data_IF_556217069583
#
_entry.id   IF_556217069583
#
_cell.length_a   1.000
_cell.length_b   1.000
_cell.length_c   1.000
_cell.angle_alpha   90.00
_cell.angle_beta   90.00
_cell.angle_gamma   90.00
#
_symmetry.space_group_name_H-M   'P 1'
#
loop_
_entity.id
_entity.type
_entity.pdbx_description
1 polymer ?
#
# COMPACT_ATOMS: atom_id res chain seq x y z
N UNK A 1 46.42 19.15 47.28
CA UNK A 1 47.06 20.24 46.72
C UNK A 1 46.58 21.62 46.62
N UNK A 2 46.39 22.10 47.79
CA UNK A 2 46.30 23.61 47.61
C UNK A 2 45.37 24.97 46.68
N UNK A 3 44.17 24.61 46.74
CA UNK A 3 44.10 26.23 48.08
C UNK A 3 44.18 27.30 47.01
N UNK A 4 43.07 28.86 46.99
CA UNK A 4 43.10 29.19 47.61
C UNK A 4 41.84 30.35 47.27
N UNK A 5 41.06 30.83 47.65
CA UNK A 5 39.85 31.96 48.10
C UNK A 5 40.56 33.30 48.77
N UNK A 6 40.04 33.92 48.75
CA UNK A 6 39.28 35.07 48.74
C UNK A 6 39.44 36.55 48.42
N UNK A 7 38.93 37.56 48.33
CA UNK A 7 38.65 38.92 48.84
C UNK A 7 37.56 39.91 48.16
N UNK A 8 36.71 40.42 48.93
CA UNK A 8 36.23 41.16 49.29
C UNK A 8 36.40 42.58 48.38
N UNK A 9 35.26 43.25 48.68
CA UNK A 9 34.53 44.87 48.28
C UNK A 9 35.67 46.39 48.62
N UNK A 10 34.92 46.84 48.34
CA UNK A 10 33.63 47.80 48.79
C UNK A 10 33.02 48.93 48.40
N UNK A 11 31.50 48.87 48.63
CA UNK A 11 30.49 50.00 49.07
C UNK A 11 30.78 51.17 48.46
N UNK A 12 29.43 51.85 48.16
CA UNK A 12 29.01 53.01 48.46
C UNK A 12 28.70 53.96 47.06
N UNK A 13 27.96 54.48 46.32
CA UNK A 13 27.21 55.80 46.84
C UNK A 13 25.80 56.28 46.04
N UNK A 14 24.73 56.26 46.40
CA UNK A 14 23.92 56.57 46.15
C UNK A 14 23.44 58.14 45.62
N UNK A 15 22.81 58.47 44.48
CA UNK A 15 21.97 59.48 44.21
C UNK A 15 20.81 58.97 42.87
N UNK A 16 19.38 59.34 43.66
CA UNK A 16 18.12 59.13 43.14
C UNK A 16 18.13 60.19 41.81
N UNK A 17 16.99 60.09 40.98
CA UNK A 17 16.63 60.97 40.10
C UNK A 17 15.39 60.30 39.19
N UNK A 18 14.35 60.75 39.57
CA UNK A 18 13.17 60.95 38.20
C UNK A 18 12.58 59.40 37.74
N UNK A 19 11.19 59.58 38.87
CA UNK A 19 10.24 58.25 38.28
C UNK A 19 9.59 59.21 36.96
N UNK A 20 9.87 58.88 35.42
CA UNK A 20 8.89 58.79 34.73
C UNK A 20 8.03 58.04 34.33
N UNK A 21 6.51 58.28 34.44
CA UNK A 21 5.78 57.33 34.36
C UNK A 21 5.98 56.98 32.71
N UNK A 22 6.17 55.85 31.42
CA UNK A 22 5.67 55.50 31.03
C UNK A 22 4.25 54.70 30.87
N UNK A 23 3.50 55.31 30.64
CA UNK A 23 1.89 54.59 30.10
C UNK A 23 2.52 53.41 29.03
N UNK A 24 2.26 52.20 29.76
CA UNK A 24 2.12 50.99 29.27
C UNK A 24 1.54 50.91 28.03
N UNK A 25 1.37 51.22 26.78
CA UNK A 25 0.51 50.86 25.69
C UNK A 25 0.54 49.31 25.62
N UNK A 26 -1.07 48.70 26.36
CA UNK A 26 -0.76 47.27 25.72
C UNK A 26 -1.00 46.97 24.23
N UNK A 27 0.06 46.06 23.95
CA UNK A 27 0.47 45.71 22.82
C UNK A 27 -1.18 44.68 22.43
N UNK A 28 -2.29 44.84 21.35
CA UNK A 28 -2.85 43.82 21.66
C UNK A 28 -2.57 42.71 20.90
N UNK A 29 -2.27 41.53 21.41
CA UNK A 29 -2.29 40.52 20.60
C UNK A 29 -2.71 40.01 19.53
N UNK A 30 -2.62 39.68 18.36
CA UNK A 30 -3.50 39.48 17.51
C UNK A 30 -4.51 38.60 17.83
N UNK A 31 -5.63 38.68 17.96
CA UNK A 31 -6.89 37.59 17.82
C UNK A 31 -6.42 36.49 17.68
N UNK A 32 -6.46 35.26 18.61
CA UNK A 32 -6.06 33.79 18.34
C UNK A 32 -7.97 33.51 17.54
N UNK A 33 -7.35 33.10 16.21
CA UNK A 33 -8.50 32.55 15.23
C UNK A 33 -9.14 31.33 16.37
N UNK A 34 -10.40 31.61 16.21
CA UNK A 34 -11.62 30.92 16.97
C UNK A 34 -10.98 29.17 17.16
N UNK A 35 -10.98 28.36 17.70
CA UNK A 35 -10.35 26.81 17.46
C UNK A 35 -11.19 26.13 16.49
N UNK A 36 -10.89 25.74 15.27
CA UNK A 36 -11.14 25.28 14.31
C UNK A 36 -11.95 23.78 14.54
N UNK A 37 -13.14 23.65 14.09
CA UNK A 37 -14.09 22.15 13.95
C UNK A 37 -13.14 21.02 13.69
N UNK A 38 -14.00 19.96 14.18
CA UNK A 38 -13.18 18.82 13.59
C UNK A 38 -13.10 18.68 12.12
N UNK A 39 -14.17 19.18 11.30
CA UNK A 39 -14.14 18.94 9.92
C UNK A 39 -13.72 20.03 9.62
N UNK A 40 -13.00 21.06 9.52
CA UNK A 40 -12.57 21.70 9.54
C UNK A 40 -10.25 21.23 9.56
N UNK A 41 -10.14 20.44 10.72
CA UNK A 41 -9.13 19.78 11.06
C UNK A 41 -9.16 18.89 9.79
N UNK A 42 -9.93 18.03 9.69
CA UNK A 42 -9.95 16.73 8.84
C UNK A 42 -9.55 17.32 7.02
N UNK A 43 -9.96 18.22 6.40
CA UNK A 43 -10.31 18.92 5.60
C UNK A 43 -9.11 19.64 5.71
N UNK A 44 -8.10 20.03 6.40
CA UNK A 44 -6.77 20.19 6.54
C UNK A 44 -6.10 19.20 6.72
N UNK A 45 -5.89 17.94 7.82
CA UNK A 45 -5.51 16.91 7.65
C UNK A 45 -5.15 16.40 6.22
N UNK A 46 -6.05 16.18 5.46
CA UNK A 46 -6.33 15.40 3.90
C UNK A 46 -5.31 16.15 3.05
N UNK A 47 -5.91 17.64 2.96
CA UNK A 47 -4.62 18.76 2.44
C UNK A 47 -3.13 18.43 2.32
N UNK A 48 -3.25 18.34 3.77
CA UNK A 48 -1.82 18.25 4.09
C UNK A 48 -1.15 17.36 3.73
N UNK A 49 -1.76 15.87 3.59
CA UNK A 49 -1.15 14.36 3.03
C UNK A 49 -1.28 14.42 1.88
N UNK A 50 -2.26 15.41 1.10
CA UNK A 50 -1.98 14.74 -0.62
C UNK A 50 -0.90 16.16 -0.80
N UNK A 51 -0.63 17.54 -0.02
CA UNK A 51 0.58 17.79 -0.66
C UNK A 51 2.20 17.11 -0.63
N UNK A 52 2.00 16.05 -0.01
CA UNK A 52 3.38 15.52 0.26
C UNK A 52 3.18 14.01 -0.50
N UNK A 53 1.79 13.38 -0.60
CA UNK A 53 1.51 12.38 -1.85
C UNK A 53 1.79 12.72 -2.74
N UNK A 54 1.40 13.75 -3.59
CA UNK A 54 1.24 14.56 -4.96
C UNK A 54 3.06 14.58 -5.61
N UNK A 55 3.51 14.65 -4.47
CA UNK A 55 4.93 14.63 -4.89
C UNK A 55 5.34 14.13 -5.91
N UNK A 56 5.05 12.60 -5.62
CA UNK A 56 4.99 11.25 -5.79
C UNK A 56 7.03 10.59 -5.67
N UNK A 57 7.56 11.39 -4.31
CA UNK A 57 8.42 10.66 -3.75
C UNK A 57 8.81 9.60 -3.38
N UNK A 58 7.87 9.01 -2.95
CA UNK A 58 7.45 7.36 -2.36
C UNK A 58 6.12 7.06 -2.66
N UNK A 59 5.69 5.98 -2.40
CA UNK A 59 4.73 5.47 -2.66
C UNK A 59 3.74 5.77 -1.70
N UNK A 60 2.08 6.01 -1.65
CA UNK A 60 1.01 6.69 -1.21
C UNK A 60 0.79 6.23 0.10
N UNK A 61 1.18 4.51 0.41
CA UNK A 61 0.85 4.51 1.59
C UNK A 61 2.10 4.32 2.44
N UNK A 62 3.70 4.63 2.33
CA UNK A 62 4.51 4.55 3.20
C UNK A 62 4.68 5.89 3.13
N UNK A 63 4.25 7.06 2.62
CA UNK A 63 3.87 8.66 2.85
C UNK A 63 2.81 8.51 4.29
N UNK A 64 1.90 8.32 3.62
CA UNK A 64 0.67 8.34 5.15
C UNK A 64 0.97 7.36 6.16
N UNK A 65 1.75 5.89 6.09
CA UNK A 65 2.03 5.69 7.29
C UNK A 65 3.23 6.39 8.24
N UNK A 66 3.80 7.71 7.15
CA UNK A 66 5.33 8.37 7.80
C UNK A 66 4.08 9.59 8.39
N UNK A 67 3.40 9.96 7.63
CA UNK A 67 2.49 11.59 8.10
C UNK A 67 1.70 10.95 9.47
N UNK A 68 1.08 9.65 9.75
CA UNK A 68 0.26 8.95 10.51
C UNK A 68 0.99 8.88 11.88
N UNK A 69 2.14 8.58 11.45
CA UNK A 69 2.98 8.33 13.27
C UNK A 69 4.03 9.61 13.77
N UNK A 70 3.71 10.54 12.93
CA UNK A 70 4.13 12.20 13.21
C UNK A 70 2.61 12.71 13.72
N UNK A 71 2.06 12.29 13.33
CA UNK A 71 0.19 13.15 13.82
C UNK A 71 -0.25 12.08 14.64
N UNK A 72 0.44 11.43 16.43
CA UNK A 72 0.23 10.65 17.08
C UNK A 72 -1.37 11.07 17.83
N UNK A 73 -2.13 12.16 17.64
CA UNK A 73 -3.43 12.73 18.55
C UNK A 73 -4.43 12.23 18.18
N UNK A 74 -4.33 11.98 16.76
CA UNK A 74 -5.81 11.10 15.88
C UNK A 74 -6.28 9.65 16.21
N UNK A 75 -7.73 9.41 16.11
CA UNK A 75 -8.16 8.42 16.59
C UNK A 75 -8.42 7.72 15.30
N UNK A 76 -8.50 6.49 15.89
CA UNK A 76 -8.55 5.29 14.58
C UNK A 76 -9.21 5.70 13.40
N UNK A 77 -10.91 6.33 13.76
CA UNK A 77 -11.71 6.87 12.88
C UNK A 77 -11.00 8.19 12.03
N UNK A 78 -10.38 8.64 12.67
CA UNK A 78 -9.54 10.06 11.87
C UNK A 78 -8.81 9.66 10.96
N UNK A 79 -7.77 8.05 11.22
CA UNK A 79 -6.64 7.99 10.42
C UNK A 79 -7.64 7.37 9.30
N UNK A 80 -8.51 6.54 9.35
CA UNK A 80 -9.08 5.93 8.53
C UNK A 80 -10.04 6.44 7.52
N UNK A 81 -10.84 7.46 7.50
CA UNK A 81 -11.56 8.56 7.08
C UNK A 81 -9.84 9.77 6.18
N UNK A 82 -9.08 10.13 6.73
CA UNK A 82 -8.17 10.71 6.28
C UNK A 82 -7.16 9.82 5.21
N UNK A 83 -7.15 8.24 5.78
CA UNK A 83 -6.58 7.53 4.52
C UNK A 83 -7.93 7.18 3.62
N UNK A 84 -8.67 6.90 3.75
CA UNK A 84 -9.84 6.70 2.66
C UNK A 84 -9.78 7.80 1.51
N UNK A 85 -9.91 9.04 2.43
CA UNK A 85 -10.05 10.39 1.19
C UNK A 85 -8.92 10.44 0.35
N UNK A 86 -7.54 10.45 1.12
CA UNK A 86 -6.40 10.23 0.38
C UNK A 86 -6.28 9.00 -0.92
N UNK A 87 -6.69 7.93 -1.02
CA UNK A 87 -6.65 6.84 -1.64
C UNK A 87 -7.96 6.97 -2.70
N UNK A 88 -9.44 7.65 -2.22
CA UNK A 88 -10.39 8.09 -3.50
C UNK A 88 -9.48 9.55 -4.41
N UNK A 89 -8.74 9.97 -3.94
CA UNK A 89 -8.31 11.33 -4.44
C UNK A 89 -7.17 10.77 -5.69
N UNK A 90 -6.45 9.90 -5.17
CA UNK A 90 -5.46 9.04 -5.65
C UNK A 90 -5.68 8.17 -7.20
N UNK A 91 -7.17 7.59 -6.85
CA UNK A 91 -7.97 6.63 -7.38
C UNK A 91 -8.92 7.82 -8.68
N UNK A 92 -9.55 8.66 -8.29
CA UNK A 92 -10.14 9.53 -9.03
C UNK A 92 -9.52 11.28 -9.68
N UNK A 93 -7.80 10.72 -9.37
CA UNK A 93 -6.76 12.13 -9.81
C UNK A 93 -7.40 13.25 -10.50
N UNK A 94 -7.40 12.72 -12.12
CA UNK A 94 -7.15 13.15 -13.02
C UNK A 94 -8.69 14.32 -13.50
N UNK A 95 -9.71 13.49 -12.80
CA UNK A 95 -11.13 13.74 -12.66
C UNK A 95 -11.74 14.75 -11.56
N UNK A 96 -10.91 14.37 -10.74
CA UNK A 96 -10.90 15.58 -9.46
C UNK A 96 -10.32 16.71 -9.56
N UNK A 97 -9.14 16.74 -10.38
CA UNK A 97 -8.17 17.81 -11.12
C UNK A 97 -9.06 18.56 -11.92
N UNK A 98 -9.88 18.11 -12.83
CA UNK A 98 -11.02 18.54 -13.82
C UNK A 98 -11.91 19.27 -12.90
N UNK A 99 -12.59 18.70 -12.21
CA UNK A 99 -13.62 19.35 -11.22
C UNK A 99 -13.02 20.27 -10.26
N UNK A 100 -11.96 20.35 -9.76
CA UNK A 100 -11.26 21.17 -8.76
C UNK A 100 -10.81 22.89 -9.86
N UNK A 101 -10.78 22.38 -11.18
CA UNK A 101 -10.68 23.94 -12.06
C UNK A 101 -11.74 25.18 -11.60
N UNK A 102 -12.92 24.73 -11.17
CA UNK A 102 -13.68 25.65 -11.25
C UNK A 102 -13.76 26.26 -9.87
N UNK A 103 -12.88 25.85 -8.85
CA UNK A 103 -12.94 25.79 -7.49
C UNK A 103 -12.00 26.74 -7.13
N UNK A 104 -12.57 27.55 -5.91
CA UNK A 104 -11.59 28.42 -5.61
C UNK A 104 -10.67 28.14 -4.55
N UNK A 105 -9.87 28.65 -3.76
CA UNK A 105 -8.50 27.93 -2.94
C UNK A 105 -7.34 27.37 -3.19
N UNK A 106 -6.28 26.87 -2.51
CA UNK A 106 -5.56 25.40 -3.33
C UNK A 106 -5.98 24.20 -3.70
N UNK A 107 -5.19 23.95 -5.02
CA UNK A 107 -5.70 22.54 -5.26
C UNK A 107 -5.80 21.57 -4.25
N UNK A 108 -4.87 21.27 -3.12
CA UNK A 108 -4.65 20.38 -2.32
C UNK A 108 -6.16 20.78 -1.65
N UNK A 109 -6.62 21.63 -1.26
CA UNK A 109 -7.79 21.99 -0.38
C UNK A 109 -8.82 21.71 -1.05
N UNK A 110 -9.27 21.40 -2.25
CA UNK A 110 -10.16 21.40 -3.48
C UNK A 110 -10.29 19.80 -3.45
N UNK A 111 -9.60 19.39 -3.46
CA UNK A 111 -8.78 17.74 -3.94
C UNK A 111 -9.23 17.10 -2.68
N UNK A 112 -9.09 17.61 -1.02
CA UNK A 112 -9.20 17.40 -0.27
C UNK A 112 -11.00 17.34 -0.08
N UNK A 113 -11.61 18.12 -0.27
CA UNK A 113 -13.09 18.78 -0.27
C UNK A 113 -13.69 17.09 -0.99
N UNK A 114 -13.16 17.49 -2.33
CA UNK A 114 -13.90 15.83 -3.24
C UNK A 114 -13.84 14.70 -2.81
N UNK A 115 -12.11 14.51 -1.76
CA UNK A 115 -11.92 13.23 -1.89
C UNK A 115 -13.09 12.99 -0.19
N UNK A 116 -13.35 13.62 0.42
CA UNK A 116 -14.06 13.43 2.06
C UNK A 116 -14.99 13.53 1.98
N UNK A 117 -15.60 14.11 0.44
CA UNK A 117 -17.21 14.32 -0.08
C UNK A 117 -18.01 12.66 -0.08
N UNK A 118 -16.49 11.33 -0.38
CA UNK A 118 -16.95 10.31 -1.09
C UNK A 118 -17.28 9.42 0.72
N UNK A 119 -16.81 9.96 1.55
CA UNK A 119 -15.82 9.14 2.86
C UNK A 119 -16.96 9.56 4.46
N UNK A 120 -16.75 10.50 4.44
CA UNK A 120 -17.87 11.10 5.38
C UNK A 120 -19.28 12.11 5.24
N UNK A 121 -19.78 12.07 6.10
CA UNK A 121 -21.35 12.60 5.75
C UNK A 121 -21.48 14.21 5.57
N UNK A 122 -22.59 14.17 4.19
CA UNK A 122 -23.00 15.60 3.82
C UNK A 122 -22.55 16.49 4.95
N UNK A 123 -23.37 16.83 5.63
CA UNK A 123 -23.81 17.44 6.89
C UNK A 123 -22.17 17.84 7.76
N UNK A 124 -21.45 16.55 8.20
CA UNK A 124 -20.13 17.08 8.60
C UNK A 124 -19.34 17.47 7.88
N UNK A 125 -19.33 17.39 6.43
CA UNK A 125 -18.24 18.32 5.84
C UNK A 125 -19.06 19.71 5.56
N UNK A 126 -20.06 20.32 5.29
CA UNK A 126 -20.31 21.41 5.23
C UNK A 126 -20.03 22.20 6.40
N UNK A 127 -20.30 21.62 7.16
CA UNK A 127 -19.37 22.51 8.59
C UNK A 127 -18.17 23.07 8.30
N UNK A 128 -17.15 22.41 7.38
CA UNK A 128 -15.84 23.07 7.35
C UNK A 128 -15.75 23.75 5.70
N UNK A 129 -16.80 24.02 5.24
CA UNK A 129 -17.15 24.65 3.76
C UNK A 129 -16.89 26.06 3.98
N UNK A 130 -16.99 26.88 3.37
CA UNK A 130 -17.63 28.25 3.30
C UNK A 130 -18.70 27.89 2.05
N UNK A 131 -19.72 29.10 1.82
CA UNK A 131 -20.75 28.92 1.09
C UNK A 131 -20.46 28.73 0.09
N UNK A 132 -19.36 29.12 -0.98
CA UNK A 132 -19.03 28.92 -2.20
C UNK A 132 -18.41 27.57 -2.74
N UNK A 133 -17.55 27.17 -1.71
CA UNK A 133 -16.95 25.88 -1.42
C UNK A 133 -18.00 25.02 -1.28
N UNK A 134 -19.48 25.27 -0.76
CA UNK A 134 -20.73 24.48 -0.99
C UNK A 134 -21.58 24.42 -2.16
N UNK A 135 -21.76 25.28 -2.58
CA UNK A 135 -22.08 25.82 -4.12
C UNK A 135 -21.41 25.09 -5.11
N UNK A 136 -19.96 24.98 -5.32
CA UNK A 136 -19.06 24.29 -6.07
C UNK A 136 -19.17 23.00 -6.00
N UNK A 137 -18.88 22.54 -4.54
CA UNK A 137 -19.31 20.66 -4.52
C UNK A 137 -20.93 20.38 -4.87
N UNK A 138 -21.94 20.84 -5.06
CA UNK A 138 -22.98 20.51 -5.27
C UNK A 138 -22.80 20.61 -7.00
N UNK A 139 -22.30 21.22 -7.15
CA UNK A 139 -22.17 21.80 -9.15
C UNK A 139 -21.48 20.31 -9.51
N UNK A 140 -20.31 20.15 -8.68
CA UNK A 140 -19.37 18.97 -9.29
C UNK A 140 -20.06 17.37 -9.54
N UNK A 141 -21.01 17.41 -8.33
CA UNK A 141 -21.31 16.46 -8.06
C UNK A 141 -22.67 16.07 -9.33
N UNK A 142 -22.99 17.41 -9.96
CA UNK A 142 -24.02 16.99 -10.82
C UNK A 142 -23.28 16.97 -12.47
N UNK A 143 -22.20 17.09 -12.89
CA UNK A 143 -21.26 16.68 -14.04
C UNK A 143 -21.92 15.47 -14.33
N UNK A 144 -22.27 15.37 -15.43
CA UNK A 144 -22.66 13.65 -16.00
C UNK A 144 -21.16 13.42 -16.28
N UNK A 145 -20.86 12.08 -15.81
CA UNK A 145 -19.63 11.82 -15.87
C UNK A 145 -19.24 10.85 -17.36
N UNK A 146 -20.79 10.41 -17.88
CA UNK A 146 -20.37 9.70 -19.13
C UNK A 146 -20.60 10.34 -20.32
N UNK A 147 -20.43 11.78 -20.11
CA UNK A 147 -19.57 13.17 -21.51
C UNK A 147 -18.50 13.37 -20.69
N UNK A 148 -17.80 13.12 -20.19
CA UNK A 148 -16.60 13.06 -20.11
C UNK A 148 -15.64 12.33 -20.50
N UNK A 149 -14.41 12.84 -21.23
CA UNK A 149 -13.57 12.18 -22.12
C UNK A 149 -13.04 10.55 -21.50
N UNK A 150 -12.57 9.40 -22.13
CA UNK A 150 -12.23 8.68 -21.19
C UNK A 150 -11.15 9.00 -19.70
N UNK A 151 -10.42 9.28 -20.47
CA UNK A 151 -8.87 9.50 -19.48
C UNK A 151 -9.47 10.08 -18.61
N UNK A 152 -10.74 11.50 -18.35
CA UNK A 152 -10.67 12.15 -17.16
C UNK A 152 -12.13 11.08 -16.55
N UNK A 153 -12.80 10.39 -17.10
CA UNK A 153 -13.88 9.68 -16.37
C UNK A 153 -13.11 8.55 -15.72
N UNK A 154 -12.35 7.77 -16.05
CA UNK A 154 -11.44 6.94 -15.65
C UNK A 154 -10.16 7.16 -14.82
N UNK A 155 -9.71 8.37 -14.93
CA UNK A 155 -8.65 9.28 -14.19
C UNK A 155 -7.88 8.14 -14.76
N UNK A 156 -7.58 7.92 -15.77
CA UNK A 156 -5.82 7.20 -16.67
C UNK A 156 -5.50 8.79 -16.90
N UNK A 157 -3.84 8.69 -16.82
CA UNK A 157 -2.66 9.31 -17.82
C UNK A 157 -3.11 8.81 -19.14
N UNK A 158 -2.60 9.84 -20.02
CA UNK A 158 -2.36 9.22 -21.08
C UNK A 158 -1.82 8.34 -21.61
N UNK A 159 -0.88 8.18 -21.13
CA UNK A 159 -0.01 6.69 -21.80
C UNK A 159 -1.11 5.56 -21.36
N UNK A 160 -1.67 5.21 -20.39
CA UNK A 160 -2.36 4.73 -19.56
C UNK A 160 -3.57 3.94 -20.60
N UNK A 161 -4.20 5.28 -20.88
CA UNK A 161 -5.17 5.45 -21.79
C UNK A 161 -5.11 4.67 -22.81
N UNK A 162 -4.32 4.84 -23.48
CA UNK A 162 -4.14 4.70 -25.01
C UNK A 162 -3.05 3.57 -24.90
N UNK A 163 -2.78 2.54 -23.95
CA UNK A 163 -2.59 1.29 -23.82
C UNK A 163 -3.79 0.17 -23.24
N UNK A 164 -4.81 0.82 -22.57
CA UNK A 164 -5.80 0.42 -22.33
C UNK A 164 -6.41 0.20 -23.33
N UNK A 165 -6.64 1.07 -24.33
CA UNK A 165 -7.58 1.48 -25.65
C UNK A 165 -7.55 -0.11 -26.36
N UNK A 166 -6.37 -0.65 -26.32
CA UNK A 166 -5.89 -1.35 -27.40
C UNK A 166 -6.57 -3.23 -26.70
N UNK A 167 -7.09 -3.08 -25.52
CA UNK A 167 -7.32 -4.23 -24.81
C UNK A 167 -8.83 -4.68 -25.44
N UNK A 168 -9.32 -5.71 -25.00
CA UNK A 168 -10.64 -6.28 -24.80
C UNK A 168 -11.54 -5.60 -23.68
N UNK A 169 -12.46 -5.01 -24.17
CA UNK A 169 -13.30 -4.49 -23.19
C UNK A 169 -12.24 -3.54 -22.43
N UNK A 170 -12.05 -2.29 -22.70
CA UNK A 170 -11.07 -1.47 -21.87
C UNK A 170 -11.52 -0.76 -20.44
N UNK A 171 -13.01 -0.19 -21.00
CA UNK A 171 -13.81 0.75 -20.03
C UNK A 171 -14.09 0.10 -19.17
N UNK A 172 -14.46 -1.09 -19.11
CA UNK A 172 -14.62 -2.17 -18.14
C UNK A 172 -13.85 -2.55 -17.23
N UNK A 173 -12.73 -2.73 -17.76
CA UNK A 173 -11.42 -3.05 -17.26
C UNK A 173 -11.07 -1.69 -16.26
N UNK A 174 -11.22 -0.47 -17.20
CA UNK A 174 -10.94 0.39 -16.43
C UNK A 174 -11.76 0.99 -15.11
N UNK A 175 -13.21 0.59 -15.37
CA UNK A 175 -14.30 0.56 -13.93
C UNK A 175 -13.44 -0.25 -13.20
N UNK A 176 -12.89 -1.97 -13.36
CA UNK A 176 -12.73 -2.27 -12.45
C UNK A 176 -11.53 -2.48 -11.77
N UNK A 177 -11.31 -1.67 -12.26
CA UNK A 177 -9.13 -1.31 -11.37
C UNK A 177 -9.93 0.04 -10.58
N UNK A 178 -10.70 0.87 -10.63
CA UNK A 178 -10.59 2.12 -10.26
C UNK A 178 -11.69 1.22 -8.90
N UNK A 179 -12.18 0.48 -8.71
CA UNK A 179 -12.85 -0.15 -7.51
C UNK A 179 -12.13 -0.13 -6.09
N UNK A 180 -12.50 0.03 -5.10
CA UNK A 180 -11.98 -0.76 -3.83
C UNK A 180 -11.83 -1.55 -3.98
N UNK A 181 -10.59 -2.21 -2.99
CA UNK A 181 -10.13 -3.49 -2.73
C UNK A 181 -10.88 -3.71 -1.55
N UNK A 182 -11.66 -5.23 -1.58
CA UNK A 182 -11.62 -6.19 -0.22
C UNK A 182 -10.18 -6.26 0.47
N UNK A 183 -10.14 -7.02 1.58
CA UNK A 183 -9.08 -7.53 2.23
C UNK A 183 -9.41 -9.10 2.22
N UNK A 184 -8.33 -9.84 1.57
CA UNK A 184 -7.78 -11.32 1.59
C UNK A 184 -7.13 -12.11 2.70
N UNK A 185 -7.65 -12.90 3.27
CA UNK A 185 -6.85 -13.34 4.22
C UNK A 185 -6.56 -14.86 3.50
N UNK A 186 -5.80 -15.28 4.08
CA UNK A 186 -4.72 -16.74 3.84
C UNK A 186 -5.13 -17.66 4.79
N UNK A 187 -6.05 -18.73 4.86
CA UNK A 187 -5.84 -19.90 5.82
C UNK A 187 -4.31 -20.67 5.77
N UNK A 188 -3.42 -21.05 6.62
CA UNK A 188 -2.46 -21.55 6.29
C UNK A 188 -2.41 -23.31 6.59
N UNK A 189 -2.75 -23.98 5.52
CA UNK A 189 -3.21 -25.32 5.00
C UNK A 189 -2.28 -26.05 6.04
N UNK A 190 -0.73 -25.89 6.31
CA UNK A 190 -0.14 -26.85 7.71
C UNK A 190 -0.69 -26.82 9.16
N UNK A 191 -1.52 -25.17 9.35
CA UNK A 191 -1.91 -25.47 10.81
C UNK A 191 -3.37 -25.33 10.72
N UNK A 192 -4.08 -25.06 10.15
CA UNK A 192 -5.60 -25.41 10.03
C UNK A 192 -6.56 -24.94 8.83
N UNK A 193 -7.04 -25.89 8.84
CA UNK A 193 -7.76 -25.69 7.23
C UNK A 193 -9.33 -24.66 7.34
N UNK A 194 -9.42 -23.73 5.87
CA UNK A 194 -10.07 -22.46 5.59
C UNK A 194 -11.29 -22.50 6.21
N UNK A 195 -12.05 -23.57 7.09
CA UNK A 195 -13.33 -23.94 7.45
C UNK A 195 -13.45 -23.48 8.57
N UNK A 196 -12.79 -24.76 9.19
CA UNK A 196 -12.45 -24.31 10.98
C UNK A 196 -11.81 -22.61 11.32
N UNK A 197 -11.22 -22.21 10.54
CA UNK A 197 -10.54 -20.74 10.61
C UNK A 197 -11.94 -19.95 10.39
N UNK A 198 -12.74 -20.02 9.34
CA UNK A 198 -13.36 -19.28 8.91
C UNK A 198 -14.44 -19.44 9.74
N UNK A 199 -15.16 -20.45 10.92
CA UNK A 199 -15.65 -20.66 12.26
C UNK A 199 -15.50 -19.93 13.17
N UNK A 200 -14.00 -20.21 13.59
CA UNK A 200 -13.30 -19.05 14.56
C UNK A 200 -13.10 -17.47 14.46
N UNK A 201 -13.09 -17.11 13.13
CA UNK A 201 -13.52 -15.64 12.97
C UNK A 201 -14.84 -15.23 12.89
N UNK A 202 -16.02 -16.25 12.40
CA UNK A 202 -17.21 -16.02 12.79
C UNK A 202 -17.59 -16.18 14.20
N UNK A 203 -17.05 -16.92 14.82
CA UNK A 203 -17.25 -16.60 16.41
C UNK A 203 -16.90 -15.87 17.15
N UNK A 204 -15.82 -15.11 16.49
CA UNK A 204 -14.66 -14.10 17.71
C UNK A 204 -14.78 -12.47 16.69
N UNK A 205 -14.14 -11.71 17.64
CA UNK A 205 -13.99 -10.55 17.40
C UNK A 205 -13.94 -10.19 16.00
N UNK A 206 -13.59 -10.93 14.99
CA UNK A 206 -13.16 -10.61 13.45
C UNK A 206 -14.57 -10.62 12.82
N UNK A 207 -15.80 -11.50 13.51
CA UNK A 207 -17.21 -11.41 12.68
C UNK A 207 -17.68 -10.63 12.63
N UNK A 208 -17.66 -9.23 13.05
CA UNK A 208 -18.02 -7.85 12.58
C UNK A 208 -17.57 -7.47 11.25
N UNK A 209 -16.77 -7.89 10.96
CA UNK A 209 -15.67 -7.55 9.62
C UNK A 209 -16.32 -8.47 8.17
N UNK A 210 -17.83 -9.03 8.81
CA UNK A 210 -18.16 -10.60 7.72
C UNK A 210 -17.05 -11.39 6.93
N UNK A 211 -16.34 -11.82 7.73
CA UNK A 211 -15.78 -12.95 7.25
C UNK A 211 -16.49 -14.17 5.98
N UNK A 212 -15.31 -14.24 5.02
CA UNK A 212 -16.49 -15.31 4.09
C UNK A 212 -15.34 -16.14 3.58
N UNK A 213 -15.90 -17.27 2.88
CA UNK A 213 -15.18 -17.59 1.45
C UNK A 213 -14.70 -16.89 0.38
N UNK A 214 -13.23 -17.07 -0.29
CA UNK A 214 -12.95 -16.76 -1.44
C UNK A 214 -13.76 -17.31 -2.29
N UNK A 215 -13.91 -16.99 -4.12
CA UNK A 215 -14.86 -18.03 -4.91
C UNK A 215 -13.67 -18.81 -5.38
N UNK A 216 -12.39 -18.52 -5.69
CA UNK A 216 -11.37 -19.39 -6.08
C UNK A 216 -10.20 -19.92 -5.34
N UNK A 217 -10.06 -19.52 -3.94
CA UNK A 217 -9.24 -20.49 -3.14
C UNK A 217 -9.54 -20.98 -2.23
N UNK A 218 -8.81 -22.18 -2.25
CA UNK A 218 -9.78 -23.32 -0.99
C UNK A 218 -8.48 -22.18 0.18
N UNK A 219 -7.83 -21.57 0.01
CA UNK A 219 -7.77 -21.36 1.66
C UNK A 219 -8.22 -19.71 1.73
N UNK A 220 -8.80 -19.16 0.69
CA UNK A 220 -9.35 -17.89 0.94
C UNK A 220 -10.42 -17.40 2.01
N UNK A 221 -10.27 -15.97 2.86
CA UNK A 221 -11.25 -15.93 3.33
C UNK A 221 -11.11 -13.74 3.22
N UNK A 222 -11.86 -13.77 2.74
CA UNK A 222 -12.34 -12.31 2.39
C UNK A 222 -13.10 -11.44 3.40
N UNK A 223 -12.61 -10.50 4.03
CA UNK A 223 -13.56 -9.73 4.81
C UNK A 223 -13.96 -8.15 4.35
N UNK A 224 -14.64 -7.34 4.91
CA UNK A 224 -15.14 -5.98 4.55
C UNK A 224 -14.14 -5.32 4.93
N UNK A 225 -14.20 -4.13 4.58
CA UNK A 225 -13.35 -2.60 5.42
C UNK A 225 -11.82 -3.47 5.53
N UNK A 226 -10.99 -2.56 6.43
CA UNK A 226 -9.42 -2.99 6.41
C UNK A 226 -8.87 -2.75 7.97
N UNK A 227 -9.68 -4.40 8.91
CA UNK A 227 -9.26 -4.73 10.21
C UNK A 227 -7.63 -4.45 10.04
N UNK A 228 -7.54 -3.72 11.60
CA UNK A 228 -5.65 -4.20 11.91
C UNK A 228 -5.43 -5.50 12.62
N UNK A 229 -5.49 -6.47 11.27
CA UNK A 229 -6.01 -8.20 11.40
C UNK A 229 -4.36 -8.63 12.30
N UNK A 230 -2.91 -7.69 12.34
CA UNK A 230 -1.99 -7.63 13.05
C UNK A 230 -2.20 -8.27 14.83
N UNK A 231 -3.13 -7.67 14.98
CA UNK A 231 -4.01 -8.00 16.65
C UNK A 231 -5.09 -9.31 16.68
N UNK A 232 -4.95 -9.95 15.65
CA UNK A 232 -5.67 -11.55 16.00
C UNK A 232 -5.09 -12.54 16.26
N UNK A 233 -5.54 -12.88 17.33
CA UNK A 233 -5.14 -14.08 17.81
C UNK A 233 -4.31 -15.41 16.42
N UNK A 234 -5.10 -15.57 15.48
CA UNK A 234 -4.72 -16.51 14.79
C UNK A 234 -4.05 -15.90 13.41
N UNK A 235 -3.57 -14.48 13.74
CA UNK A 235 -2.37 -14.04 12.71
C UNK A 235 -1.21 -14.12 13.92
N UNK A 236 -1.29 -13.99 15.07
CA UNK A 236 0.10 -14.42 15.84
C UNK A 236 0.17 -15.61 15.79
N UNK A 237 -0.86 -16.47 15.91
CA UNK A 237 -0.12 -18.01 16.00
C UNK A 237 0.17 -18.55 14.46
N UNK A 238 0.13 -17.61 13.93
CA UNK A 238 0.49 -18.00 11.82
C UNK A 238 -0.45 -18.75 11.50
N UNK A 239 -1.78 -18.66 11.83
CA UNK A 239 -2.93 -19.34 11.08
C UNK A 239 -3.52 -18.94 10.14
N UNK A 240 -2.97 -17.39 10.09
CA UNK A 240 -3.55 -16.83 9.16
C UNK A 240 -2.34 -15.90 8.73
N UNK A 241 -2.82 -15.47 7.40
CA UNK A 241 -2.31 -14.79 6.72
C UNK A 241 -2.62 -13.47 5.63
N UNK A 242 -1.81 -12.82 5.35
CA UNK A 242 -2.90 -11.24 4.37
C UNK A 242 -2.51 -11.68 3.05
N UNK A 243 -2.72 -12.19 2.72
CA UNK A 243 -2.46 -12.21 0.70
C UNK A 243 -3.52 -12.22 -0.11
N UNK A 244 -3.40 -11.80 -1.25
CA UNK A 244 -4.94 -11.87 -2.04
C UNK A 244 -5.04 -12.86 -2.75
N UNK A 245 -6.21 -12.85 -2.97
CA UNK A 245 -6.76 -14.21 -3.65
C UNK A 245 -5.79 -14.69 -4.85
N UNK A 246 -5.80 -13.59 -5.95
CA UNK A 246 -5.43 -14.22 -7.05
C UNK A 246 -3.88 -14.54 -6.70
N UNK A 247 -3.25 -13.94 -5.50
CA UNK A 247 -1.37 -14.72 -5.29
C UNK A 247 -1.89 -16.01 -4.87
N UNK A 248 -2.74 -16.42 -3.88
CA UNK A 248 -3.31 -17.61 -3.70
C UNK A 248 -3.85 -18.56 -4.54
N UNK A 249 -4.03 -18.46 -5.73
CA UNK A 249 -4.54 -19.18 -6.69
C UNK A 249 -2.80 -19.36 -7.82
N UNK A 250 -1.99 -18.11 -7.88
CA UNK A 250 -0.77 -18.30 -8.56
C UNK A 250 0.11 -19.56 -7.62
N UNK A 251 -0.02 -19.30 -6.62
CA UNK A 251 0.98 -20.65 -5.79
C UNK A 251 0.17 -21.89 -5.88
N UNK A 252 -0.76 -21.79 -5.91
CA UNK A 252 -1.30 -23.16 -6.21
C UNK A 252 -1.19 -23.54 -7.91
N UNK A 253 -1.01 -22.69 -8.71
CA UNK A 253 -0.63 -23.57 -10.05
C UNK A 253 0.95 -23.94 -10.14
N UNK A 254 1.76 -23.69 -9.30
CA UNK A 254 2.73 -24.14 -9.26
C UNK A 254 2.82 -25.57 -8.68
N UNK A 255 1.67 -25.90 -7.98
CA UNK A 255 1.40 -27.75 -7.90
C UNK A 255 2.66 -28.34 -6.98
N UNK A 256 2.69 -27.39 -5.89
CA UNK A 256 4.19 -28.10 -5.20
C UNK A 256 4.06 -29.32 -4.51
N UNK A 257 4.89 -30.33 -4.50
CA UNK A 257 4.66 -31.85 -3.39
C UNK A 257 5.77 -31.75 -2.96
N UNK A 258 5.17 -32.59 -1.57
CA UNK A 258 6.53 -32.99 -0.68
C UNK A 258 7.41 -33.77 -1.08
N UNK A 259 8.42 -33.41 -0.16
CA UNK A 259 9.75 -33.83 -0.61
C UNK A 259 10.30 -33.20 -2.09
N UNK A 260 9.84 -32.12 -2.80
CA UNK A 260 9.97 -31.77 -3.99
C UNK A 260 11.23 -30.64 -3.25
N UNK A 261 11.92 -30.40 -4.36
CA UNK A 261 12.81 -28.99 -4.61
C UNK A 261 12.20 -27.87 -5.40
N UNK A 262 11.72 -26.70 -4.70
CA UNK A 262 11.11 -25.95 -5.37
C UNK A 262 11.67 -24.45 -5.22
N UNK A 263 11.70 -23.54 -6.20
CA UNK A 263 12.36 -22.32 -5.78
C UNK A 263 11.47 -21.46 -6.25
N UNK A 264 11.19 -20.44 -5.21
CA UNK A 264 10.20 -19.11 -4.99
C UNK A 264 11.56 -18.03 -5.81
N UNK A 265 11.67 -17.47 -6.82
CA UNK A 265 12.78 -16.67 -7.51
C UNK A 265 12.94 -15.06 -7.14
N UNK A 266 11.60 -14.96 -7.03
CA UNK A 266 11.05 -13.48 -6.84
C UNK A 266 10.64 -13.57 -5.32
N UNK A 267 10.99 -14.05 -4.38
CA UNK A 267 10.32 -14.39 -3.22
C UNK A 267 9.39 -12.80 -2.30
N UNK A 268 10.34 -11.88 -2.55
CA UNK A 268 10.23 -10.49 -1.86
C UNK A 268 9.86 -10.77 -0.20
N UNK A 269 8.60 -10.78 0.23
CA UNK A 269 8.08 -10.58 1.32
C UNK A 269 7.62 -12.47 2.03
N UNK A 270 7.75 -12.72 1.09
CA UNK A 270 7.79 -14.06 1.31
C UNK A 270 5.83 -15.09 1.36
N UNK A 271 4.43 -14.18 0.93
CA UNK A 271 3.40 -14.47 0.64
C UNK A 271 3.17 -15.89 -0.24
N UNK A 272 3.69 -15.93 -1.10
CA UNK A 272 3.75 -17.10 -2.02
C UNK A 272 4.65 -17.87 -1.52
N UNK A 273 5.76 -17.53 -1.11
CA UNK A 273 6.69 -18.98 -0.32
C UNK A 273 5.71 -19.53 0.62
N UNK A 274 5.26 -18.77 1.83
CA UNK A 274 4.93 -19.72 2.90
C UNK A 274 3.54 -20.59 2.28
N UNK A 275 2.71 -20.24 1.47
CA UNK A 275 1.57 -21.14 0.53
C UNK A 275 2.29 -22.35 0.16
N UNK A 276 3.49 -21.93 -0.64
CA UNK A 276 4.24 -23.24 -0.94
C UNK A 276 4.83 -23.77 -0.22
N UNK A 277 5.30 -23.61 0.63
CA UNK A 277 6.01 -24.53 1.94
C UNK A 277 4.93 -24.91 2.64
N UNK A 278 3.86 -24.37 2.98
CA UNK A 278 2.50 -25.40 3.50
C UNK A 278 1.80 -26.53 2.41
N UNK A 279 1.85 -26.04 1.04
CA UNK A 279 1.18 -27.25 0.37
C UNK A 279 2.44 -28.60 0.72
N UNK A 280 3.68 -27.95 0.08
CA UNK A 280 5.04 -29.03 0.98
C UNK A 280 4.80 -29.79 2.43
N UNK A 281 3.77 -29.32 3.27
CA UNK A 281 3.58 -30.07 3.98
C UNK A 281 5.18 -29.72 4.86
N UNK A 282 5.80 -28.47 5.00
CA UNK A 282 7.41 -28.34 5.42
C UNK A 282 8.88 -29.65 5.25
N UNK A 283 8.02 -30.43 3.72
CA UNK A 283 8.66 -31.39 3.57
C UNK A 283 9.93 -30.76 2.46
N UNK A 284 10.96 -31.24 1.88
CA UNK A 284 11.58 -31.10 0.97
C UNK A 284 12.35 -29.69 1.11
N UNK A 285 12.99 -29.05 0.22
CA UNK A 285 13.34 -27.65 0.39
C UNK A 285 13.03 -26.87 -0.99
N UNK A 286 12.68 -25.73 0.02
CA UNK A 286 12.04 -24.65 -0.64
C UNK A 286 13.23 -23.00 -0.81
N UNK A 287 13.28 -22.64 -1.90
CA UNK A 287 14.57 -21.42 -2.19
C UNK A 287 13.81 -20.94 -2.18
N UNK A 288 13.67 -19.58 -1.14
CA UNK A 288 13.54 -18.02 -1.84
C UNK A 288 14.57 -16.87 -1.90
N UNK A 289 14.50 -16.69 -3.51
CA UNK A 289 15.36 -16.09 -3.62
C UNK A 289 14.91 -14.16 -3.60
N UNK A 290 15.81 -13.46 -3.38
CA UNK A 290 15.31 -12.22 -3.37
C UNK A 290 16.92 -11.23 -3.94
N UNK A 291 17.08 -10.26 -4.42
CA UNK A 291 17.89 -9.62 -5.03
C UNK A 291 17.87 -8.43 -3.45
N UNK A 292 17.15 -8.41 -2.96
CA UNK A 292 16.67 -7.50 -1.87
C UNK A 292 16.55 -7.88 -0.27
N UNK A 293 17.79 -7.88 0.50
CA UNK A 293 18.18 -8.16 1.47
C UNK A 293 16.85 -7.67 2.66
N UNK A 294 16.41 -6.54 2.50
CA UNK A 294 15.79 -5.86 3.08
C UNK A 294 14.19 -6.18 3.46
N UNK A 295 13.84 -7.01 1.71
CA UNK A 295 12.44 -7.73 1.73
C UNK A 295 12.37 -8.96 2.85
N UNK A 296 13.70 -9.71 2.35
CA UNK A 296 13.78 -11.02 2.87
C UNK A 296 13.91 -10.91 4.49
N UNK A 297 14.24 -10.04 4.72
CA UNK A 297 14.66 -9.55 6.56
C UNK A 297 13.16 -9.27 6.77
N UNK A 298 12.42 -8.96 5.73
CA UNK A 298 10.74 -8.32 6.60
C UNK A 298 9.91 -9.54 6.72
N UNK A 299 10.51 -11.05 5.72
CA UNK A 299 9.67 -12.18 5.37
C UNK A 299 10.28 -13.12 6.90
N UNK A 300 11.11 -12.88 7.35
CA UNK A 300 11.83 -13.62 8.37
C UNK A 300 10.87 -14.38 9.61
N UNK A 301 10.29 -12.72 10.38
CA UNK A 301 9.35 -13.11 11.40
C UNK A 301 8.34 -13.97 10.70
N UNK A 302 7.75 -13.41 9.61
CA UNK A 302 6.37 -14.14 8.65
C UNK A 302 6.04 -15.85 8.98
N UNK A 303 7.90 -16.43 8.09
CA UNK A 303 8.35 -17.64 8.17
C UNK A 303 8.79 -18.57 9.68
N UNK A 304 9.16 -17.68 10.89
CA UNK A 304 9.03 -18.11 12.31
C UNK A 304 7.56 -18.61 12.51
N UNK A 305 6.55 -17.41 12.69
CA UNK A 305 5.11 -17.50 12.95
C UNK A 305 4.80 -18.83 12.04
N UNK A 306 5.06 -19.28 10.68
CA UNK A 306 4.17 -20.43 10.06
C UNK A 306 4.14 -21.45 10.76
N UNK A 307 5.59 -21.63 11.31
CA UNK A 307 6.10 -23.03 11.83
C UNK A 307 6.62 -23.79 10.74
N UNK A 308 7.30 -23.23 9.32
CA UNK A 308 7.93 -24.12 8.55
C UNK A 308 8.93 -23.72 8.34
N UNK A 309 9.41 -25.34 8.45
CA UNK A 309 11.30 -25.82 8.31
C UNK A 309 12.22 -25.70 7.50
N UNK A 310 11.19 -25.72 6.17
CA UNK A 310 11.79 -26.22 4.86
C UNK A 310 12.26 -24.85 3.67
N UNK A 311 11.90 -24.02 4.46
CA UNK A 311 12.66 -22.38 3.50
C UNK A 311 13.60 -22.29 3.59
N UNK A 312 14.27 -21.77 2.70
CA UNK A 312 15.37 -21.44 2.54
C UNK A 312 15.60 -20.06 1.96
N UNK A 313 15.70 -18.92 2.71
CA UNK A 313 15.72 -17.53 2.25
C UNK A 313 16.95 -17.29 1.53
N UNK A 314 17.79 -16.26 0.46
CA UNK A 314 18.85 -16.82 0.01
C UNK A 314 18.75 -15.21 -0.63
N UNK A 315 19.69 -14.52 -0.18
CA UNK A 315 20.00 -13.14 -1.32
C UNK A 315 20.78 -13.32 -2.52
N UNK A 316 20.22 -13.25 -3.43
CA UNK A 316 20.94 -13.36 -4.74
C UNK A 316 21.23 -12.11 -5.47
N UNK A 317 22.80 -12.29 -5.97
CA UNK A 317 23.07 -11.25 -6.97
C UNK A 317 22.12 -11.16 -8.22
N UNK A 318 21.97 -9.76 -8.76
CA UNK A 318 21.41 -9.72 -9.90
C UNK A 318 22.11 -10.65 -11.50
N UNK A 319 23.60 -10.83 -11.41
CA UNK A 319 23.65 -11.30 -12.53
C UNK A 319 24.73 -12.54 -11.91
N UNK A 320 25.10 -13.47 -11.93
CA UNK A 320 25.74 -14.97 -12.17
C UNK A 320 25.73 -15.45 -10.85
N UNK A 321 25.32 -15.58 -10.04
CA UNK A 321 25.50 -15.68 -8.57
C UNK A 321 25.27 -17.31 -8.65
N UNK A 322 26.65 -17.92 -7.76
CA UNK A 322 26.88 -19.04 -8.00
C UNK A 322 26.13 -20.14 -6.92
N UNK A 323 25.18 -19.20 -6.40
CA UNK A 323 24.02 -20.11 -5.83
C UNK A 323 22.83 -20.75 -6.38
N UNK A 324 22.60 -19.88 -7.51
CA UNK A 324 22.10 -20.09 -8.75
C UNK A 324 21.99 -20.92 -9.50
N UNK A 325 23.38 -20.91 -9.72
CA UNK A 325 23.99 -21.94 -10.68
C UNK A 325 24.21 -23.13 -10.34
N UNK A 326 24.55 -23.01 -9.05
CA UNK A 326 24.26 -25.05 -8.36
C UNK A 326 22.93 -25.59 -8.58
N UNK A 327 22.35 -25.17 -8.90
CA UNK A 327 20.58 -25.48 -8.80
C UNK A 327 19.90 -25.32 -10.19
N UNK A 328 20.98 -25.33 -11.23
CA UNK A 328 20.67 -25.38 -12.46
C UNK A 328 20.38 -26.98 -13.15
N UNK A 329 19.17 -27.03 -13.49
CA UNK A 329 18.41 -28.47 -13.64
C UNK A 329 18.03 -29.54 -12.36
N UNK A 330 18.04 -28.98 -11.52
CA UNK A 330 17.86 -29.64 -10.03
C UNK A 330 16.30 -28.67 -9.64
N UNK A 331 15.70 -28.13 -10.01
CA UNK A 331 13.78 -27.48 -9.27
C UNK A 331 12.79 -28.78 -9.91
N UNK A 332 12.46 -28.79 -9.08
CA UNK A 332 10.87 -29.75 -9.46
C UNK A 332 10.00 -28.66 -9.61
N UNK A 333 9.90 -27.47 -9.21
CA UNK A 333 9.00 -26.41 -9.50
C UNK A 333 9.85 -25.12 -9.39
N UNK A 334 9.45 -24.53 -10.56
CA UNK A 334 10.03 -22.39 -10.16
C UNK A 334 8.85 -21.67 -10.40
N UNK A 335 8.68 -20.16 -9.37
CA UNK A 335 7.86 -19.78 -9.06
C UNK A 335 8.84 -18.48 -9.64
N UNK A 336 7.87 -17.71 -10.85
CA UNK A 336 8.88 -16.47 -10.97
C UNK A 336 7.57 -15.20 -10.95
N UNK A 337 7.40 -15.11 -9.97
CA UNK A 337 6.27 -13.61 -9.59
C UNK A 337 7.29 -12.68 -9.50
N UNK A 338 7.45 -11.78 -10.90
CA UNK A 338 8.25 -11.23 -11.25
C UNK A 338 8.48 -9.54 -11.13
N UNK A 339 9.33 -8.86 -11.12
CA UNK A 339 8.94 -7.28 -10.73
C UNK A 339 8.43 -7.05 -11.62
N UNK A 340 7.34 -5.67 -11.44
CA UNK A 340 6.41 -5.51 -12.94
C UNK A 340 5.75 -4.05 -12.73
N UNK A 341 5.21 -3.54 -13.37
CA UNK A 341 4.42 -2.25 -13.50
C UNK A 341 3.68 -2.08 -12.21
N UNK A 342 2.83 -3.29 -11.63
CA UNK A 342 2.07 -3.12 -10.79
C UNK A 342 0.84 -2.92 -11.11
N UNK A 343 0.13 -2.79 -12.24
CA UNK A 343 -1.11 -1.56 -12.96
C UNK A 343 -2.03 -2.99 -12.99
N UNK A 344 -2.09 -4.34 -12.76
CA UNK A 344 -3.46 -4.77 -12.05
C UNK A 344 -3.56 -4.61 -10.52
N UNK A 345 -2.47 -4.00 -9.57
CA UNK A 345 -3.05 -3.71 -8.49
C UNK A 345 -3.59 -2.11 -8.12
N UNK A 346 -4.06 -1.54 -9.11
CA UNK A 346 -4.57 -0.42 -8.57
C UNK A 346 -5.74 -0.30 -7.82
N UNK A 347 -6.78 -1.40 -7.58
CA UNK A 347 -7.30 -1.33 -6.95
C UNK A 347 -7.38 -1.05 -5.73
N UNK A 348 -6.07 -1.63 -5.10
CA UNK A 348 -5.26 -1.32 -3.96
C UNK A 348 -4.55 -0.61 -3.63
N UNK A 349 -3.63 -0.18 -4.70
CA UNK A 349 -2.34 0.98 -4.60
C UNK A 349 -2.74 1.96 -6.24
N UNK A 350 -3.84 2.82 -5.81
CA UNK A 350 -4.16 3.51 -7.15
C UNK A 350 -3.19 4.62 -7.24
N UNK A 351 -2.31 4.70 -6.69
CA UNK A 351 -0.62 5.78 -6.77
C UNK A 351 0.05 5.12 -8.01
N UNK A 352 -0.14 3.76 -8.46
CA UNK A 352 0.54 3.19 -9.11
C UNK A 352 0.33 3.51 -10.67
N UNK A 353 -0.43 4.25 -11.08
CA UNK A 353 -0.85 4.63 -12.36
C UNK A 353 -0.45 5.52 -12.55
N UNK A 354 0.44 6.70 -11.79
CA UNK A 354 0.54 8.16 -11.44
C UNK A 354 1.82 8.30 -11.46
N UNK A 355 2.68 7.29 -10.96
CA UNK A 355 4.20 7.03 -10.59
C UNK A 355 4.86 6.61 -11.34
N UNK A 356 4.23 5.26 -12.32
CA UNK A 356 4.55 4.72 -14.00
C UNK A 356 4.60 5.57 -15.06
N UNK A 357 5.47 5.29 -15.65
CA UNK A 357 5.69 5.86 -17.31
C UNK A 357 5.94 4.60 -18.75
N UNK A 358 6.09 4.73 -19.83
CA UNK A 358 6.51 4.09 -20.54
C UNK A 358 7.75 3.46 -20.64
N UNK A 359 8.92 4.36 -20.40
CA UNK A 359 10.43 4.07 -20.42
C UNK A 359 10.64 2.94 -18.90
N UNK A 360 9.76 3.12 -18.41
CA UNK A 360 9.84 2.16 -17.17
C UNK A 360 9.13 1.09 -17.18
N UNK A 361 7.85 0.80 -18.17
CA UNK A 361 7.36 -0.53 -18.74
C UNK A 361 8.60 -1.09 -18.99
N UNK A 362 9.35 -0.36 -20.16
CA UNK A 362 10.68 -1.60 -20.86
C UNK A 362 11.79 -2.05 -20.51
N UNK A 363 12.22 -1.48 -19.15
CA UNK A 363 13.00 -1.87 -17.90
C UNK A 363 12.70 -3.06 -17.14
N UNK A 364 11.68 -2.72 -16.75
CA UNK A 364 10.44 -4.17 -16.46
C UNK A 364 10.59 -5.32 -17.43
N UNK A 365 10.05 -4.99 -18.37
CA UNK A 365 10.03 -6.07 -19.51
C UNK A 365 11.27 -6.71 -19.73
N UNK A 366 12.64 -5.82 -19.70
CA UNK A 366 13.91 -6.41 -19.76
C UNK A 366 13.96 -7.12 -18.55
N UNK A 367 14.03 -6.77 -17.92
CA UNK A 367 14.53 -7.51 -16.57
C UNK A 367 13.59 -8.58 -16.50
N UNK A 368 12.31 -9.13 -16.60
CA UNK A 368 11.42 -9.92 -16.47
C UNK A 368 12.21 -10.77 -17.74
N UNK A 369 12.49 -10.95 -18.87
CA UNK A 369 13.40 -11.10 -20.15
C UNK A 369 14.54 -12.07 -18.96
N UNK A 370 14.85 -11.50 -18.71
CA UNK A 370 16.60 -11.72 -18.00
C UNK A 370 16.17 -13.15 -16.57
N UNK A 371 15.29 -12.46 -15.77
CA UNK A 371 14.51 -13.44 -14.92
C UNK A 371 14.13 -14.62 -15.13
N UNK A 372 13.51 -14.39 -15.95
CA UNK A 372 13.06 -15.93 -16.54
C UNK A 372 13.64 -16.89 -17.30
N UNK A 373 14.80 -15.90 -18.14
CA UNK A 373 15.86 -16.97 -18.97
C UNK A 373 16.32 -17.77 -17.38
N UNK A 374 17.41 -17.16 -16.44
CA UNK A 374 17.73 -17.57 -15.38
C UNK A 374 17.22 -18.70 -14.47
N UNK A 375 15.67 -18.70 -14.27
CA UNK A 375 14.80 -19.46 -13.89
C UNK A 375 14.73 -20.53 -14.28
N UNK A 376 14.60 -20.72 -15.35
CA UNK A 376 14.24 -21.57 -16.55
C UNK A 376 15.78 -22.77 -16.90
N UNK A 377 16.71 -21.89 -16.49
CA UNK A 377 17.89 -22.74 -16.16
C UNK A 377 17.54 -23.62 -14.62
N UNK A 378 17.02 -23.45 -13.99
CA UNK A 378 16.99 -23.76 -12.66
C UNK A 378 15.98 -25.44 -12.31
N UNK A 379 15.39 -24.99 -13.87
CA UNK A 379 14.01 -26.13 -13.78
C UNK A 379 14.57 -28.00 -14.43
N UNK A 380 14.88 -28.28 -13.43
CA UNK A 380 14.67 -29.93 -13.42
C UNK A 380 14.27 -30.52 -14.70
N UNK A 381 14.75 -31.68 -15.62
CA UNK A 381 13.78 -32.69 -16.62
C UNK A 381 12.77 -33.08 -15.93
N UNK A 382 11.22 -32.67 -16.60
CA UNK A 382 10.19 -32.66 -16.53
C UNK A 382 9.39 -31.50 -15.39
N UNK A 383 10.31 -30.92 -14.56
CA UNK A 383 9.75 -29.87 -13.93
C UNK A 383 8.83 -28.80 -14.65
N UNK A 384 8.11 -28.20 -13.63
CA UNK A 384 7.77 -27.11 -13.99
C UNK A 384 7.93 -25.83 -13.51
N UNK A 385 7.85 -24.59 -14.41
CA UNK A 385 8.02 -23.15 -14.11
C UNK A 385 6.55 -22.41 -14.62
N UNK A 386 6.42 -21.52 -13.32
CA UNK A 386 5.30 -20.89 -13.03
C UNK A 386 5.55 -19.51 -13.59
N UNK A 387 5.41 -18.87 -14.20
CA UNK A 387 5.88 -17.31 -14.47
C UNK A 387 4.42 -16.58 -14.37
N UNK A 388 4.28 -15.23 -13.66
CA UNK A 388 3.50 -14.28 -13.22
C UNK A 388 3.83 -13.24 -12.76
N UNK A 389 2.80 -12.17 -12.92
CA UNK A 389 3.40 -10.50 -12.58
C UNK A 389 2.09 -10.06 -12.41
N UNK A 390 1.89 -8.91 -11.44
CA UNK A 390 0.38 -8.56 -11.22
C UNK A 390 0.35 -7.28 -11.89
N UNK A 391 0.76 -7.27 -13.27
CA UNK A 391 0.30 -6.76 -14.77
C UNK A 391 -0.97 -6.62 -15.63
N UNK A 392 -1.37 -5.93 -16.08
CA UNK A 392 -2.49 -6.25 -16.86
C UNK A 392 -1.74 -5.93 -18.46
N UNK A 393 0.03 -5.68 -18.64
CA UNK A 393 -0.41 -5.39 -19.56
C UNK A 393 0.77 -6.79 -20.55
N UNK A 394 0.05 -6.92 -21.39
CA UNK A 394 0.34 -8.05 -22.50
C UNK A 394 1.68 -8.17 -22.51
N UNK A 395 2.51 -7.69 -22.45
CA UNK A 395 4.01 -7.37 -22.76
C UNK A 395 4.86 -7.10 -21.55
N UNK A 396 4.35 -7.48 -20.76
CA UNK A 396 4.94 -7.89 -19.23
C UNK A 396 4.44 -9.29 -18.92
N UNK A 397 3.53 -10.23 -19.49
CA UNK A 397 2.98 -10.95 -19.60
C UNK A 397 2.95 -12.57 -20.52
N UNK A 398 1.91 -12.27 -21.52
CA UNK A 398 2.18 -13.41 -22.58
C UNK A 398 3.29 -12.95 -23.77
N UNK A 399 3.70 -11.87 -23.83
CA UNK A 399 4.99 -11.84 -24.38
C UNK A 399 6.37 -12.13 -23.82
N UNK A 400 6.15 -12.45 -22.78
CA UNK A 400 7.66 -12.85 -22.35
C UNK A 400 7.54 -14.12 -22.36
N UNK A 401 6.85 -14.59 -22.39
CA UNK A 401 6.70 -16.21 -22.63
C UNK A 401 6.20 -17.14 -24.36
N UNK A 402 6.33 -16.15 -25.09
CA UNK A 402 6.08 -16.56 -26.37
C UNK A 402 7.69 -16.44 -27.42
#
# INVERSE_FOLDING_TARGET
>A
MSQNSPAKGPDRHRKGAGRVSRSKTRATSPMGSAPKSVAERRVEQVSQVLGEVLQWKQPADACLSTWMRAHKGMGARDRAEVTEAVFDVLRHLRRYRHYAESGQGSSSRRLAILGLSTVVSSEFLQTALTPQEQDWLAHTQHIPQDQLPNAIRYSLPDWLESELSQMQDPWSLAEALNQNATLDLRANPYKIDREALLSKLNEGPAKRFNPVATPYSPWGIRVESRPYVAKWSEFEKGELEVQDEGSQVLAALVAPKRGEMVIDFCAGAGGKTLLLGAMMRSTGRLYAFDVSAARLARAKPRFARSGLSNIVPVVVSEANDQRVKRLHGKAHRVLVDAPCSGLGTLRRNPDVKWRQHPDAIHDYVALQQNILQRASHCVAPGGRLVYATCSILTKENEDQVQ
#
